data_IF_443333920132
#
_entry.id   IF_443333920132
#
_cell.length_a   1.000
_cell.length_b   1.000
_cell.length_c   1.000
_cell.angle_alpha   90.00
_cell.angle_beta   90.00
_cell.angle_gamma   90.00
#
_symmetry.space_group_name_H-M   'P 1'
#
loop_
_entity.id
_entity.type
_entity.pdbx_description
1 polymer ?
#
# COMPACT_ATOMS: atom_id res chain seq x y z
N UNK A 1 9.83 8.80 -2.74
CA UNK A 1 10.17 8.21 -4.05
C UNK A 1 9.43 8.18 -4.97
N UNK A 2 7.84 8.18 -5.43
CA UNK A 2 7.00 8.47 -6.15
C UNK A 2 7.34 10.43 -6.38
N UNK A 3 7.34 10.92 -6.30
CA UNK A 3 7.61 11.98 -6.21
C UNK A 3 9.01 12.57 -6.84
N UNK A 4 9.96 12.05 -6.68
CA UNK A 4 11.28 11.43 -7.58
C UNK A 4 11.29 11.12 -8.66
N UNK A 5 10.51 9.76 -8.44
CA UNK A 5 10.28 9.25 -9.60
C UNK A 5 9.60 10.06 -10.98
N UNK A 6 8.70 10.88 -10.58
CA UNK A 6 7.82 12.00 -11.47
C UNK A 6 9.01 12.90 -12.47
N UNK A 7 9.60 13.48 -11.07
CA UNK A 7 10.48 14.40 -11.34
C UNK A 7 12.16 13.90 -12.70
N UNK A 8 11.95 12.23 -12.91
CA UNK A 8 13.04 12.16 -13.89
C UNK A 8 11.96 11.48 -14.70
N UNK A 9 10.80 12.14 -14.70
CA UNK A 9 9.93 11.44 -15.85
C UNK A 9 10.04 9.83 -16.33
N UNK A 10 10.06 9.61 -15.10
CA UNK A 10 9.11 8.61 -15.63
C UNK A 10 7.52 8.15 -13.84
N UNK A 11 6.58 7.66 -15.14
CA UNK A 11 5.26 7.28 -14.17
C UNK A 11 5.24 6.12 -13.21
N UNK A 12 4.92 7.09 -12.21
CA UNK A 12 5.01 6.50 -10.46
C UNK A 12 3.43 6.39 -9.99
N UNK A 13 3.49 5.19 -9.44
CA UNK A 13 1.96 5.44 -8.69
C UNK A 13 2.08 4.72 -7.38
N UNK A 14 1.15 5.24 -5.62
CA UNK A 14 1.12 5.03 -5.00
C UNK A 14 0.22 3.75 -4.80
N UNK A 15 0.73 2.49 -4.31
CA UNK A 15 0.02 1.22 -4.10
C UNK A 15 -0.58 1.25 -2.26
N UNK A 16 -1.55 1.01 -1.96
CA UNK A 16 -1.80 0.92 -0.65
C UNK A 16 -2.25 -0.93 -0.60
N UNK A 17 -1.79 -1.70 0.09
CA UNK A 17 -2.17 -2.78 0.41
C UNK A 17 -2.14 -3.26 1.99
N UNK A 18 -1.41 -4.88 1.87
CA UNK A 18 -1.35 -5.28 3.15
C UNK A 18 -0.01 -5.69 2.92
N UNK A 19 0.98 -6.10 4.47
CA UNK A 19 2.08 -6.79 4.43
C UNK A 19 1.83 -7.85 5.07
N UNK A 20 2.37 -9.05 4.70
CA UNK A 20 2.84 -9.87 6.10
C UNK A 20 4.00 -9.54 6.48
N UNK A 21 3.91 -9.19 7.81
CA UNK A 21 5.22 -9.13 8.45
C UNK A 21 5.68 -9.70 9.82
N UNK A 22 6.73 -10.64 9.53
CA UNK A 22 6.78 -11.73 10.85
C UNK A 22 6.23 -12.72 11.05
N UNK A 23 6.91 -14.07 11.43
CA UNK A 23 6.11 -15.13 12.08
C UNK A 23 5.75 -15.14 13.23
N UNK A 24 5.74 -14.08 14.04
CA UNK A 24 5.77 -14.07 15.57
C UNK A 24 4.20 -13.59 15.74
N UNK A 25 3.36 -13.62 14.82
CA UNK A 25 1.73 -14.04 15.76
C UNK A 25 1.38 -13.02 16.03
N UNK A 26 2.37 -11.19 16.58
CA UNK A 26 1.90 -10.17 16.73
C UNK A 26 0.89 -9.49 16.03
N UNK A 27 -0.26 -8.89 16.17
CA UNK A 27 -0.77 -7.58 15.73
C UNK A 27 0.02 -6.68 15.45
N UNK A 28 0.52 -6.95 14.14
CA UNK A 28 0.96 -5.59 13.24
C UNK A 28 -0.06 -4.96 12.59
N UNK A 29 -0.17 -3.39 12.74
CA UNK A 29 -0.81 -2.66 11.14
C UNK A 29 -0.73 -3.35 10.08
N UNK A 30 -1.70 -4.52 9.57
CA UNK A 30 -1.35 -5.15 8.34
C UNK A 30 -1.27 -4.13 6.79
N UNK A 31 -1.51 -3.28 7.30
CA UNK A 31 -1.47 -1.73 6.32
C UNK A 31 -0.39 -1.30 5.86
N UNK A 32 0.02 -1.51 4.57
CA UNK A 32 0.76 -1.03 3.98
C UNK A 32 0.86 -0.19 3.13
N UNK A 33 1.64 0.61 2.37
CA UNK A 33 2.17 1.03 0.83
C UNK A 33 3.37 0.63 0.40
N UNK A 34 3.50 1.06 -0.70
CA UNK A 34 4.69 1.15 -1.61
C UNK A 34 4.65 1.92 -2.73
N UNK A 35 5.17 2.33 -3.57
CA UNK A 35 5.58 2.48 -4.98
C UNK A 35 5.94 1.60 -6.17
N UNK A 36 4.82 1.42 -6.98
CA UNK A 36 5.40 1.13 -8.09
C UNK A 36 5.62 2.55 -9.53
N UNK A 37 6.67 1.71 -10.41
CA UNK A 37 7.56 2.59 -10.98
C UNK A 37 7.31 1.81 -12.27
N UNK A 38 6.88 2.74 -13.65
CA UNK A 38 6.49 1.82 -15.03
C UNK A 38 7.49 1.98 -15.72
N UNK A 39 8.07 0.97 -15.67
CA UNK A 39 9.90 0.57 -16.33
C UNK A 39 9.54 0.23 -17.99
N UNK A 40 9.84 0.74 -19.24
CA UNK A 40 9.90 0.28 -20.38
C UNK A 40 10.08 -1.52 -20.57
N UNK A 41 9.39 -1.97 -20.91
CA UNK A 41 9.79 -3.44 -21.39
C UNK A 41 9.02 -4.67 -20.31
N UNK A 42 9.34 -3.81 -19.04
CA UNK A 42 8.99 -4.21 -17.59
C UNK A 42 7.39 -4.25 -17.12
N UNK A 43 7.30 -3.48 -17.58
CA UNK A 43 5.72 -2.62 -17.06
C UNK A 43 6.19 -2.18 -15.71
N UNK A 44 4.36 -2.32 -14.58
CA UNK A 44 5.17 -2.00 -13.08
C UNK A 44 5.41 -2.45 -12.10
N UNK A 45 6.88 -2.20 -11.77
CA UNK A 45 7.43 -2.81 -10.85
C UNK A 45 7.72 -2.14 -9.34
N UNK A 46 7.36 -2.75 -8.75
CA UNK A 46 6.53 -2.44 -7.22
C UNK A 46 8.70 -2.03 -6.39
N UNK A 47 8.21 -1.11 -5.37
CA UNK A 47 9.30 -0.56 -4.63
C UNK A 47 9.07 -0.35 -3.35
N UNK A 48 9.76 -0.84 -2.02
CA UNK A 48 9.34 -0.51 -1.08
C UNK A 48 10.61 0.29 -0.41
N UNK A 49 10.37 1.27 -0.32
CA UNK A 49 11.63 2.52 0.60
C UNK A 49 11.25 2.03 1.55
N UNK A 50 10.50 1.70 2.65
CA UNK A 50 10.47 0.88 4.21
C UNK A 50 11.39 0.01 4.31
N UNK A 51 10.94 -1.16 3.52
CA UNK A 51 11.45 -2.42 3.69
C UNK A 51 13.13 -2.46 2.75
N UNK A 52 13.50 -1.70 2.16
CA UNK A 52 14.44 -1.78 0.98
C UNK A 52 14.48 -3.06 0.37
N UNK A 53 13.37 -3.08 -0.12
CA UNK A 53 13.07 -4.16 -1.21
C UNK A 53 12.11 -3.95 -2.05
N UNK A 54 12.31 -5.04 -3.36
CA UNK A 54 10.86 -5.15 -4.05
C UNK A 54 9.69 -6.44 -2.96
N UNK A 55 8.17 -5.85 -3.87
CA UNK A 55 7.67 -6.99 -3.02
C UNK A 55 7.37 -7.71 -3.54
N UNK A 56 7.07 -9.00 -2.82
CA UNK A 56 7.35 -10.71 -2.79
C UNK A 56 5.69 -10.87 -2.81
N UNK A 57 6.05 -12.51 -2.36
CA UNK A 57 4.61 -12.94 -2.34
C UNK A 57 3.69 -12.58 -0.88
N UNK A 58 4.57 -11.99 0.07
CA UNK A 58 3.94 -11.03 1.36
C UNK A 58 3.28 -9.83 0.96
N UNK A 59 3.39 -9.35 -0.15
CA UNK A 59 2.50 -8.29 -0.33
C UNK A 59 1.18 -8.43 -0.99
N UNK A 60 0.02 -8.35 -0.37
CA UNK A 60 -1.36 -8.38 -0.99
C UNK A 60 -1.88 -6.55 -1.46
N UNK A 61 -1.85 -6.53 -2.57
CA UNK A 61 -2.32 -5.19 -3.20
C UNK A 61 -3.80 -5.04 -3.09
N UNK A 62 -4.73 -3.58 -2.95
CA UNK A 62 -5.97 -3.81 -2.22
C UNK A 62 -5.63 -2.13 -3.77
N UNK A 63 -5.41 -1.78 -3.77
CA UNK A 63 -5.57 -0.46 -4.59
C UNK A 63 -3.90 0.06 -4.52
N UNK A 64 -4.45 1.26 -6.18
CA UNK A 64 -3.29 2.05 -6.69
C UNK A 64 -4.25 3.48 -6.63
N UNK A 65 -3.14 4.80 -6.63
CA UNK A 65 -3.63 6.22 -7.14
C UNK A 65 -2.44 6.97 -7.40
N UNK A 66 -2.73 8.20 -7.33
CA UNK A 66 -1.48 8.87 -7.55
C UNK A 66 -1.03 9.21 -5.82
N UNK A 67 -1.43 9.18 -5.29
CA UNK A 67 -1.15 9.43 -3.71
C UNK A 67 -1.86 8.64 -2.68
N UNK A 68 -1.73 8.59 -1.32
CA UNK A 68 -2.70 7.85 -0.53
C UNK A 68 -3.82 7.61 -0.42
N UNK A 69 -4.28 9.24 -0.82
CA UNK A 69 -5.85 9.60 -0.50
C UNK A 69 -6.12 8.88 -1.74
N UNK A 70 -5.69 9.14 -3.13
CA UNK A 70 -6.42 7.90 -4.09
C UNK A 70 -6.26 6.82 -3.80
N UNK A 71 -5.26 5.84 -3.03
CA UNK A 71 -5.47 4.88 -3.30
C UNK A 71 -6.25 4.46 -1.95
N UNK A 72 -6.73 5.08 -1.22
CA UNK A 72 -6.78 4.55 0.28
C UNK A 72 -8.62 3.41 -0.17
N UNK A 73 -8.62 2.79 0.60
CA UNK A 73 -9.15 1.45 0.87
C UNK A 73 -10.65 2.06 1.34
N UNK A 74 -11.23 2.51 2.07
CA UNK A 74 -12.37 3.47 2.43
C UNK A 74 -11.89 4.91 2.11
N UNK A 75 -13.06 5.74 1.85
CA UNK A 75 -12.75 6.86 1.60
C UNK A 75 -14.47 7.12 2.27
N UNK A 76 -14.67 8.42 3.00
CA UNK A 76 -15.56 8.96 3.28
C UNK A 76 -15.72 10.66 3.50
N UNK A 77 -16.64 10.76 3.19
CA UNK A 77 -16.57 12.61 3.65
C UNK A 77 -17.70 12.66 4.29
N UNK A 78 -17.43 13.43 5.53
CA UNK A 78 -18.38 13.59 7.16
C UNK A 78 -18.48 15.22 6.62
N UNK A 79 -20.22 15.57 6.68
CA UNK A 79 -21.05 17.08 6.75
C UNK A 79 -21.53 17.48 7.84
N UNK A 80 -21.48 18.26 8.09
CA UNK A 80 -22.27 18.66 9.67
C UNK A 80 -21.59 18.96 10.83
N UNK A 81 -22.44 18.40 11.86
CA UNK A 81 -21.90 18.57 13.07
C UNK A 81 -22.39 17.05 13.60
N UNK A 82 -21.29 16.52 14.19
CA UNK A 82 -21.08 15.33 14.77
C UNK A 82 -20.03 14.40 14.92
N UNK A 83 -19.96 13.39 15.90
CA UNK A 83 -18.82 12.46 16.32
C UNK A 83 -18.85 11.52 15.00
N UNK A 84 -17.47 11.03 14.41
CA UNK A 84 -17.27 10.40 13.84
C UNK A 84 -16.32 9.22 14.18
N UNK A 85 -16.89 7.68 14.61
CA UNK A 85 -15.49 6.86 14.92
C UNK A 85 -15.28 5.85 13.47
N UNK A 86 -14.09 5.47 13.65
CA UNK A 86 -13.74 4.48 12.31
C UNK A 86 -13.12 3.37 13.08
N UNK A 87 -13.29 2.24 12.95
CA UNK A 87 -12.88 0.74 13.67
C UNK A 87 -12.46 0.15 12.51
N UNK A 88 -10.98 -0.21 12.40
CA UNK A 88 -9.89 -1.29 11.28
C UNK A 88 -9.28 -2.00 12.40
N UNK A 89 -9.90 -3.74 11.73
CA UNK A 89 -9.00 -4.63 12.75
C UNK A 89 -8.63 -5.13 11.28
N UNK A 90 -7.42 -5.72 10.85
CA UNK A 90 -7.17 -6.51 9.86
C UNK A 90 -6.15 -7.46 10.39
N UNK A 91 -6.07 -8.87 9.83
CA UNK A 91 -5.44 -9.99 10.20
C UNK A 91 -4.64 -10.51 8.81
N UNK A 92 -3.47 -10.69 8.58
CA UNK A 92 -3.02 -11.48 7.58
C UNK A 92 -2.15 -12.71 7.91
N UNK A 93 -2.61 -13.81 7.35
CA UNK A 93 -2.26 -14.90 7.76
C UNK A 93 -1.99 -16.41 6.78
N UNK A 94 -0.46 -16.83 7.12
CA UNK A 94 -0.29 -18.13 5.94
C UNK A 94 -0.95 -19.12 5.93
N UNK A 95 -1.81 -19.61 4.83
CA UNK A 95 -2.64 -20.93 4.55
C UNK A 95 -1.77 -22.01 4.53
N UNK A 96 -1.46 -22.55 5.38
CA UNK A 96 -0.87 -24.05 5.26
C UNK A 96 -1.71 -25.07 4.48
N UNK A 97 -1.32 -25.81 3.26
CA UNK A 97 -2.37 -26.49 2.46
C UNK A 97 -1.90 -28.32 2.78
#
# INVERSE_FOLDING_TARGET
>A
MIAAARAADVPARYVSGYLQSGADGGDHEAAHAWAELYLQGFGWIGFDPANRCCPDARYIRLGSGLDAQDAAPIRGISRGQGTEILSVAVAVQTQEQ
#
